data_IF_896358036783
#
_entry.id   IF_896358036783
#
_cell.length_a   1.000
_cell.length_b   1.000
_cell.length_c   1.000
_cell.angle_alpha   90.00
_cell.angle_beta   90.00
_cell.angle_gamma   90.00
#
_symmetry.space_group_name_H-M   'P 1'
#
loop_
_entity.id
_entity.type
_entity.pdbx_description
1 polymer ?
#
# COMPACT_ATOMS: atom_id res chain seq x y z
N UNK A 1 -30.45 -18.75 -7.94
CA UNK A 1 -30.65 -18.49 -6.69
C UNK A 1 -30.99 -19.44 -5.69
N UNK A 2 -30.14 -19.47 -4.46
CA UNK A 2 -30.07 -20.63 -3.82
C UNK A 2 -30.84 -20.23 -2.45
N UNK A 3 -31.59 -21.69 -1.71
CA UNK A 3 -32.53 -21.90 -1.21
C UNK A 3 -31.88 -22.82 0.20
N UNK A 4 -31.35 -22.77 1.03
CA UNK A 4 -30.65 -23.51 2.63
C UNK A 4 -32.01 -23.17 3.40
N UNK A 5 -32.10 -24.53 3.30
CA UNK A 5 -33.34 -25.28 4.20
C UNK A 5 -32.66 -25.80 5.50
N UNK A 6 -33.01 -25.11 6.49
CA UNK A 6 -32.24 -25.71 7.74
C UNK A 6 -33.06 -25.92 9.41
N UNK A 7 -33.09 -27.30 9.68
CA UNK A 7 -34.05 -27.98 10.89
C UNK A 7 -33.34 -27.80 11.82
N UNK A 8 -31.90 -27.18 11.86
CA UNK A 8 -31.12 -27.44 13.07
C UNK A 8 -30.20 -25.95 12.79
N UNK A 9 -29.76 -25.41 14.06
CA UNK A 9 -29.44 -24.03 13.76
C UNK A 9 -27.54 -24.30 13.73
N UNK A 10 -27.02 -23.56 12.74
CA UNK A 10 -25.61 -24.01 12.34
C UNK A 10 -24.76 -22.43 12.47
N UNK A 11 -23.91 -22.89 13.29
CA UNK A 11 -23.09 -21.71 14.11
C UNK A 11 -22.33 -21.02 13.00
N UNK A 12 -21.96 -21.33 11.81
CA UNK A 12 -21.06 -21.36 11.18
C UNK A 12 -21.30 -20.40 9.64
N UNK A 13 -23.17 -20.45 9.44
CA UNK A 13 -24.34 -20.16 8.46
C UNK A 13 -23.36 -19.08 7.51
N UNK A 14 -22.91 -18.05 8.29
CA UNK A 14 -22.48 -16.45 7.05
C UNK A 14 -21.47 -17.46 6.33
N UNK A 15 -20.49 -18.24 6.87
CA UNK A 15 -19.52 -18.90 6.27
C UNK A 15 -19.74 -19.77 5.20
N UNK A 16 -20.61 -20.35 5.19
CA UNK A 16 -21.00 -21.61 4.49
C UNK A 16 -22.30 -21.06 3.21
N UNK A 17 -22.75 -20.00 3.33
CA UNK A 17 -23.32 -18.85 2.80
C UNK A 17 -22.15 -18.38 1.33
N UNK A 18 -21.43 -17.61 1.88
CA UNK A 18 -20.30 -17.42 1.47
C UNK A 18 -19.44 -18.54 0.48
N UNK A 19 -19.06 -19.20 0.72
CA UNK A 19 -18.85 -20.10 -0.15
C UNK A 19 -19.88 -20.91 -1.00
N UNK A 20 -20.66 -21.21 -0.72
CA UNK A 20 -21.53 -21.22 -1.92
C UNK A 20 -21.90 -20.26 -2.95
N UNK A 21 -22.23 -18.73 -2.20
CA UNK A 21 -22.30 -17.99 -3.36
C UNK A 21 -20.91 -17.72 -4.51
N UNK A 22 -19.85 -17.95 -3.81
CA UNK A 22 -18.43 -18.07 -4.25
C UNK A 22 -18.24 -18.75 -5.29
N UNK A 23 -18.72 -20.57 -4.81
CA UNK A 23 -18.99 -21.31 -5.97
C UNK A 23 -19.58 -21.43 -7.39
N UNK A 24 -20.55 -21.14 -6.98
CA UNK A 24 -21.87 -20.21 -8.15
C UNK A 24 -21.00 -19.33 -8.49
N UNK A 25 -20.38 -18.15 -8.28
CA UNK A 25 -19.87 -17.35 -9.05
C UNK A 25 -18.71 -17.73 -9.82
N UNK A 26 -17.98 -18.61 -9.54
CA UNK A 26 -16.80 -19.41 -10.04
C UNK A 26 -17.45 -20.30 -11.47
N UNK A 27 -18.38 -20.73 -10.88
CA UNK A 27 -19.44 -21.93 -12.03
C UNK A 27 -19.62 -20.60 -13.18
N UNK A 28 -20.20 -19.29 -12.71
CA UNK A 28 -21.07 -18.65 -13.72
C UNK A 28 -19.37 -17.76 -14.53
N UNK A 29 -17.59 -17.73 -14.44
CA UNK A 29 -16.62 -17.33 -15.05
C UNK A 29 -16.73 -18.76 -15.51
N UNK A 30 -16.61 -19.90 -15.05
CA UNK A 30 -15.76 -21.11 -16.09
C UNK A 30 -16.91 -21.23 -17.27
N UNK A 31 -18.39 -21.00 -17.04
CA UNK A 31 -19.10 -21.01 -18.07
C UNK A 31 -19.09 -19.71 -19.31
N UNK A 32 -18.81 -18.86 -18.70
CA UNK A 32 -18.50 -17.58 -19.65
C UNK A 32 -17.47 -17.74 -20.80
N UNK A 33 -15.80 -18.07 -19.54
CA UNK A 33 -14.49 -18.67 -20.75
C UNK A 33 -14.91 -20.01 -21.58
N UNK A 34 -15.38 -20.92 -21.03
CA UNK A 34 -16.31 -21.92 -22.07
C UNK A 34 -16.47 -21.69 -23.10
N UNK A 35 -17.69 -20.72 -23.33
CA UNK A 35 -18.38 -20.13 -23.95
C UNK A 35 -17.28 -18.94 -24.82
N UNK A 36 -16.76 -18.33 -24.88
CA UNK A 36 -15.79 -17.63 -25.21
C UNK A 36 -14.55 -18.38 -26.51
N UNK A 37 -13.82 -19.75 -25.63
CA UNK A 37 -13.37 -20.93 -26.51
C UNK A 37 -14.24 -21.02 -27.06
N UNK A 38 -15.25 -21.89 -27.04
CA UNK A 38 -16.00 -22.12 -28.10
C UNK A 38 -16.50 -21.15 -29.40
N UNK A 39 -16.27 -19.56 -29.02
CA UNK A 39 -16.77 -18.93 -30.00
C UNK A 39 -15.46 -18.26 -31.23
N UNK A 40 -14.30 -19.04 -30.64
CA UNK A 40 -12.92 -18.85 -31.08
C UNK A 40 -12.37 -17.04 -30.43
N UNK A 41 -12.92 -16.70 -29.54
CA UNK A 41 -12.80 -15.51 -28.80
C UNK A 41 -11.65 -15.61 -28.19
N UNK A 42 -10.61 -14.95 -28.49
CA UNK A 42 -9.57 -14.43 -27.16
C UNK A 42 -9.21 -13.68 -26.54
N UNK A 43 -10.13 -13.20 -26.57
CA UNK A 43 -10.02 -11.46 -25.77
C UNK A 43 -8.97 -10.60 -26.69
N UNK A 44 -8.74 -9.48 -25.90
CA UNK A 44 -7.43 -8.20 -26.53
C UNK A 44 -6.51 -8.92 -25.90
N UNK A 45 -6.19 -9.16 -24.58
CA UNK A 45 -4.58 -9.32 -24.39
C UNK A 45 -4.39 -10.72 -23.69
N UNK A 46 -3.18 -10.80 -23.21
CA UNK A 46 -2.81 -12.09 -22.70
C UNK A 46 -4.02 -12.12 -21.22
N UNK A 47 -3.91 -11.55 -20.70
CA UNK A 47 -4.61 -11.66 -19.11
C UNK A 47 -5.99 -11.53 -19.62
N UNK A 48 -6.78 -11.65 -20.28
CA UNK A 48 -8.03 -12.17 -20.82
C UNK A 48 -8.04 -13.30 -21.53
N UNK A 49 -7.11 -13.73 -22.51
CA UNK A 49 -6.70 -15.28 -22.93
C UNK A 49 -6.16 -15.84 -21.84
N UNK A 50 -5.58 -15.92 -20.57
CA UNK A 50 -5.42 -16.92 -19.60
C UNK A 50 -6.32 -16.94 -18.54
N UNK A 51 -7.34 -15.79 -18.37
CA UNK A 51 -8.02 -15.86 -17.42
C UNK A 51 -9.53 -16.44 -17.89
N UNK A 52 -9.59 -16.48 -19.52
CA UNK A 52 -11.25 -16.72 -19.93
C UNK A 52 -12.34 -15.52 -19.45
N UNK A 53 -12.22 -14.63 -19.06
CA UNK A 53 -13.28 -13.61 -18.61
C UNK A 53 -12.00 -12.23 -18.99
N UNK A 54 -13.07 -11.74 -20.32
CA UNK A 54 -13.01 -10.59 -20.94
C UNK A 54 -13.39 -9.30 -19.49
N UNK A 55 -12.81 -7.96 -19.97
CA UNK A 55 -13.29 -6.83 -19.07
C UNK A 55 -14.70 -6.88 -19.45
N UNK A 56 -15.87 -6.32 -20.32
CA UNK A 56 -16.76 -6.50 -20.45
C UNK A 56 -18.11 -7.34 -20.06
N UNK A 57 -17.18 -8.80 -19.93
CA UNK A 57 -17.82 -9.57 -19.05
C UNK A 57 -19.03 -9.29 -17.77
N UNK A 58 -19.78 -9.73 -17.64
CA UNK A 58 -20.28 -9.70 -16.05
C UNK A 58 -21.02 -11.00 -15.62
N UNK A 59 -21.26 -11.02 -14.14
CA UNK A 59 -21.62 -11.92 -13.29
C UNK A 59 -23.24 -11.61 -13.00
N UNK A 60 -24.29 -12.17 -12.71
CA UNK A 60 -25.24 -12.26 -12.46
C UNK A 60 -25.30 -12.40 -10.81
N UNK A 61 -25.85 -11.79 -9.97
CA UNK A 61 -25.59 -11.64 -8.54
C UNK A 61 -26.21 -12.97 -8.06
N UNK A 62 -25.63 -13.57 -7.43
CA UNK A 62 -26.31 -14.83 -6.69
C UNK A 62 -26.89 -14.17 -5.14
N UNK A 63 -28.09 -14.72 -5.32
CA UNK A 63 -28.96 -14.10 -3.43
C UNK A 63 -29.29 -15.53 -2.91
N UNK A 64 -28.69 -16.06 -1.59
CA UNK A 64 -29.08 -16.33 -0.73
C UNK A 64 -29.68 -16.43 0.16
N UNK A 65 -30.98 -17.21 -0.06
CA UNK A 65 -31.71 -16.98 1.11
C UNK A 65 -31.90 -18.23 2.27
N UNK A 66 -31.63 -17.98 3.51
CA UNK A 66 -31.85 -19.03 4.81
C UNK A 66 -32.97 -19.38 5.07
N UNK A 67 -33.86 -20.13 5.45
CA UNK A 67 -34.76 -20.44 5.79
C UNK A 67 -35.03 -21.19 7.16
N UNK A 68 -34.82 -20.59 8.64
CA UNK A 68 -34.79 -21.79 9.49
C UNK A 68 -36.20 -21.89 10.14
N UNK A 69 -36.61 -23.11 10.41
CA UNK A 69 -38.31 -23.57 10.74
C UNK A 69 -38.06 -24.88 11.72
N UNK A 70 -37.08 -24.40 12.91
CA UNK A 70 -36.44 -25.30 13.77
C UNK A 70 -36.94 -25.00 15.48
N UNK A 71 -37.14 -25.86 16.04
CA UNK A 71 -38.36 -25.45 16.96
C UNK A 71 -37.55 -24.73 18.22
N UNK A 72 -36.31 -24.41 18.00
CA UNK A 72 -35.78 -23.23 18.99
C UNK A 72 -35.69 -22.05 18.14
N UNK A 73 -35.39 -20.81 19.02
CA UNK A 73 -34.39 -19.85 18.41
C UNK A 73 -33.50 -19.92 17.48
N UNK A 74 -33.05 -18.90 16.51
CA UNK A 74 -31.67 -18.64 16.53
C UNK A 74 -30.75 -18.11 17.25
N UNK A 75 -30.01 -18.72 17.69
CA UNK A 75 -28.77 -18.28 18.73
C UNK A 75 -27.60 -18.48 18.29
N UNK A 76 -27.44 -18.63 16.65
CA UNK A 76 -26.02 -18.07 16.21
C UNK A 76 -25.58 -16.99 15.24
N UNK A 77 -24.44 -16.55 15.18
CA UNK A 77 -24.59 -15.10 14.19
C UNK A 77 -25.07 -15.08 13.03
N UNK A 78 -25.59 -14.33 12.19
CA UNK A 78 -26.12 -14.42 11.28
C UNK A 78 -25.47 -13.26 10.00
N UNK A 79 -24.28 -12.52 10.87
CA UNK A 79 -23.13 -11.84 9.62
C UNK A 79 -21.85 -12.23 10.02
N UNK A 80 -20.95 -12.14 9.17
CA UNK A 80 -19.78 -12.37 9.22
C UNK A 80 -19.16 -11.42 10.69
N UNK A 81 -19.62 -10.10 11.13
CA UNK A 81 -19.42 -9.64 11.67
C UNK A 81 -19.45 -10.12 13.14
N UNK A 82 -20.98 -10.74 13.10
CA UNK A 82 -21.02 -10.98 14.50
C UNK A 82 -19.90 -12.56 14.80
N UNK A 83 -19.25 -13.00 13.92
CA UNK A 83 -18.10 -13.77 14.33
C UNK A 83 -16.67 -13.42 13.83
N UNK A 84 -16.40 -12.21 13.81
CA UNK A 84 -15.22 -11.94 14.13
C UNK A 84 -14.83 -11.69 15.97
N UNK A 85 -13.50 -12.30 16.11
CA UNK A 85 -13.65 -11.94 17.53
C UNK A 85 -13.78 -10.61 18.19
N UNK A 86 -14.16 -10.73 19.71
CA UNK A 86 -14.58 -9.60 20.25
C UNK A 86 -13.69 -8.94 20.25
N UNK A 87 -12.77 -7.35 20.19
CA UNK A 87 -12.43 -6.64 20.05
C UNK A 87 -11.80 -6.14 18.54
N UNK A 88 -12.27 -6.82 17.37
CA UNK A 88 -11.86 -6.86 15.95
C UNK A 88 -12.39 -5.21 15.91
N UNK A 89 -12.13 -4.07 16.36
CA UNK A 89 -12.93 -3.21 17.20
C UNK A 89 -13.26 -2.14 15.91
N UNK A 90 -14.60 -1.48 16.11
CA UNK A 90 -14.89 -0.21 15.07
C UNK A 90 -13.73 0.36 14.98
N UNK A 91 -12.86 1.18 15.92
CA UNK A 91 -11.89 1.62 15.45
C UNK A 91 -11.04 1.26 14.50
N UNK A 92 -10.70 0.00 14.48
CA UNK A 92 -9.95 -1.01 13.33
C UNK A 92 -10.56 -0.20 11.54
N UNK A 93 -12.20 -0.48 11.92
CA UNK A 93 -12.62 -0.09 10.64
C UNK A 93 -12.94 1.53 10.58
N UNK A 94 -12.71 2.17 11.29
CA UNK A 94 -12.96 3.58 11.17
C UNK A 94 -11.52 3.82 10.73
N UNK A 95 -10.45 3.66 11.34
CA UNK A 95 -9.74 3.86 10.75
C UNK A 95 -9.09 3.47 9.45
N UNK A 96 -9.11 2.27 8.73
CA UNK A 96 -8.76 1.72 7.59
C UNK A 96 -10.10 2.57 6.62
N UNK A 97 -11.03 3.01 6.56
CA UNK A 97 -12.04 3.38 6.36
C UNK A 97 -11.53 4.95 6.02
N UNK A 98 -10.64 5.58 7.08
CA UNK A 98 -10.38 7.03 6.45
C UNK A 98 -8.83 7.27 6.66
N UNK A 99 -8.01 6.18 6.61
CA UNK A 99 -6.89 5.84 6.30
C UNK A 99 -5.94 6.78 5.18
N UNK A 100 -6.65 6.87 3.70
CA UNK A 100 -6.53 7.55 2.74
C UNK A 100 -6.51 9.51 2.83
N UNK A 101 -7.70 9.88 3.85
CA UNK A 101 -8.02 10.92 3.97
C UNK A 101 -7.16 11.60 5.26
N UNK A 102 -6.01 12.39 4.83
CA UNK A 102 -5.24 12.82 5.97
C UNK A 102 -5.92 13.88 6.67
N UNK A 103 -7.26 14.65 6.67
CA UNK A 103 -7.83 15.45 7.17
C UNK A 103 -8.93 15.05 8.55
N UNK A 104 -8.98 13.91 7.41
CA UNK A 104 -10.74 12.94 8.59
C UNK A 104 -9.37 12.19 9.21
N UNK A 105 -8.33 11.15 8.58
CA UNK A 105 -7.87 10.53 9.96
C UNK A 105 -7.00 11.15 10.87
N UNK A 106 -6.41 12.50 10.33
CA UNK A 106 -6.06 13.01 11.72
C UNK A 106 -7.12 13.67 12.89
N UNK A 107 -8.68 13.89 12.21
CA UNK A 107 -9.42 14.03 13.33
C UNK A 107 -10.15 13.20 14.03
N UNK A 108 -9.74 12.12 13.37
CA UNK A 108 -10.34 10.77 13.48
C UNK A 108 -9.37 10.14 15.12
N UNK A 109 -8.11 10.26 14.69
CA UNK A 109 -7.46 10.01 16.01
C UNK A 109 -6.90 11.01 16.86
N UNK A 110 -6.49 12.29 16.65
CA UNK A 110 -7.12 13.10 17.55
C UNK A 110 -8.06 13.38 18.79
N UNK A 111 -9.13 12.74 18.10
CA UNK A 111 -10.19 12.80 19.05
C UNK A 111 -10.84 11.74 19.59
N UNK A 112 -10.35 10.30 19.38
CA UNK A 112 -10.48 9.59 20.09
C UNK A 112 -9.45 8.66 20.93
N UNK A 113 -9.77 8.76 21.69
CA UNK A 113 -8.74 8.22 23.24
C UNK A 113 -8.38 6.91 22.99
N UNK A 114 -9.42 5.93 22.47
CA UNK A 114 -8.59 4.76 21.95
C UNK A 114 -7.37 4.15 21.26
N UNK A 115 -7.08 5.46 19.93
CA UNK A 115 -6.22 5.55 19.19
C UNK A 115 -4.71 5.61 20.61
N UNK A 116 -4.52 6.03 21.44
CA UNK A 116 -3.57 6.44 22.58
C UNK A 116 -3.22 5.16 22.78
N UNK A 117 -3.91 3.57 22.93
CA UNK A 117 -3.71 2.44 23.65
C UNK A 117 -4.40 1.26 22.85
N UNK A 118 -4.61 0.75 21.72
CA UNK A 118 -4.79 -0.14 21.19
C UNK A 118 -3.85 -1.49 21.72
N UNK A 119 -4.75 -2.63 21.26
CA UNK A 119 -3.35 -3.47 21.42
C UNK A 119 -3.19 -4.06 20.64
N UNK A 120 -1.82 -4.79 20.80
CA UNK A 120 -0.96 -4.71 19.40
C UNK A 120 -1.45 -5.41 18.30
N UNK A 121 -1.92 -6.35 18.55
CA UNK A 121 -2.91 -7.04 17.46
C UNK A 121 -3.68 -6.03 16.57
N UNK A 122 -4.44 -5.14 17.09
CA UNK A 122 -5.51 -4.01 16.54
C UNK A 122 -4.31 -3.21 15.51
N UNK A 123 -3.33 -2.57 16.37
CA UNK A 123 -2.50 -1.89 15.59
C UNK A 123 -1.66 -2.47 14.48
N UNK A 124 -1.39 -3.42 14.78
CA UNK A 124 -0.71 -4.59 13.66
C UNK A 124 -1.94 -4.42 11.65
N UNK A 125 -3.04 -4.85 12.56
CA UNK A 125 -4.10 -5.30 11.91
C UNK A 125 -4.39 -3.45 10.79
N UNK A 126 -4.33 -2.38 11.84
CA UNK A 126 -4.28 -1.01 11.03
C UNK A 126 -3.18 -0.68 10.20
N UNK A 127 -1.77 -0.98 10.81
CA UNK A 127 -0.46 -1.06 9.89
C UNK A 127 -1.07 -1.27 8.36
N UNK A 128 -1.24 -2.81 8.30
CA UNK A 128 -1.02 -3.68 7.02
C UNK A 128 -2.35 -3.15 6.77
N UNK A 129 -3.53 -3.34 7.15
CA UNK A 129 -5.03 -2.71 6.25
C UNK A 129 -4.43 -1.65 5.51
N UNK A 130 -4.37 -0.54 6.26
CA UNK A 130 -3.94 0.71 5.86
C UNK A 130 -2.75 1.24 5.02
N UNK A 131 -2.13 0.38 5.08
CA UNK A 131 -0.29 0.61 4.48
C UNK A 131 0.20 1.27 4.71
N UNK A 132 0.31 1.80 6.13
CA UNK A 132 0.94 2.37 7.04
C UNK A 132 2.05 1.68 8.18
N UNK A 133 3.09 1.95 7.87
CA UNK A 133 4.58 1.27 7.98
C UNK A 133 4.49 2.06 10.01
N UNK A 134 4.01 1.14 10.27
CA UNK A 134 4.26 1.95 12.21
C UNK A 134 5.61 1.49 12.82
N UNK A 135 6.30 1.93 13.02
CA UNK A 135 7.00 1.17 14.06
C UNK A 135 6.54 0.08 15.70
N UNK A 136 7.13 -0.77 15.51
CA UNK A 136 6.04 -1.22 17.11
C UNK A 136 7.02 -1.71 18.20
N UNK A 137 7.48 -1.17 19.34
CA UNK A 137 8.38 -1.33 20.08
C UNK A 137 8.34 -2.82 21.10
N UNK A 138 9.52 -3.30 21.20
CA UNK A 138 9.87 -4.82 21.49
C UNK A 138 9.03 -5.08 22.62
N UNK A 139 8.14 -5.87 23.37
CA UNK A 139 7.37 -6.07 24.82
C UNK A 139 6.57 -5.17 24.72
N UNK A 140 5.55 -4.35 24.12
CA UNK A 140 4.64 -3.81 24.54
C UNK A 140 3.60 -4.28 23.63
N UNK A 141 2.86 -4.74 24.56
CA UNK A 141 0.97 -4.74 24.39
C UNK A 141 0.21 -4.46 23.92
N UNK A 142 0.42 -3.14 24.10
CA UNK A 142 -1.06 -1.87 23.74
C UNK A 142 0.38 -0.58 23.27
N UNK A 143 -0.07 -0.32 22.25
CA UNK A 143 0.34 0.36 21.11
C UNK A 143 -0.06 1.93 21.27
N UNK A 144 0.43 3.04 21.06
CA UNK A 144 0.00 4.46 20.99
C UNK A 144 0.66 4.74 19.72
N UNK A 145 -0.95 4.58 18.83
CA UNK A 145 -0.81 4.82 17.87
C UNK A 145 -0.64 6.35 17.08
N UNK A 146 -1.18 7.15 18.12
CA UNK A 146 -0.76 8.66 17.53
C UNK A 146 0.53 9.26 17.83
N UNK A 147 1.25 8.51 18.62
CA UNK A 147 2.59 8.15 19.03
C UNK A 147 3.54 8.03 17.56
N UNK A 148 3.07 6.43 17.43
CA UNK A 148 3.42 6.22 15.93
C UNK A 148 3.02 6.91 14.73
N UNK A 149 2.10 7.37 14.63
CA UNK A 149 1.88 8.16 13.46
C UNK A 149 2.59 10.14 13.71
N UNK A 150 3.26 10.22 15.05
CA UNK A 150 4.10 11.27 14.98
C UNK A 150 5.36 11.03 15.02
N UNK A 151 5.98 9.73 15.05
CA UNK A 151 7.57 9.12 14.97
C UNK A 151 7.37 9.02 13.06
N UNK A 152 6.44 8.94 12.46
CA UNK A 152 6.58 8.51 11.26
C UNK A 152 6.79 9.94 10.63
N UNK A 153 6.22 10.65 10.94
CA UNK A 153 6.13 12.33 10.56
C UNK A 153 7.61 12.81 10.81
N UNK A 154 8.03 12.41 12.27
CA UNK A 154 9.49 13.30 12.50
C UNK A 154 10.32 12.47 11.17
N UNK A 155 10.18 10.70 11.37
CA UNK A 155 11.08 10.16 10.35
C UNK A 155 10.95 10.86 8.87
N UNK A 156 10.06 10.98 8.54
CA UNK A 156 10.46 11.52 7.06
C UNK A 156 10.35 12.68 7.18
N UNK A 157 10.72 13.71 7.94
CA UNK A 157 11.52 15.74 7.89
C UNK A 157 12.57 15.09 8.00
N UNK A 158 13.36 13.64 8.81
CA UNK A 158 14.58 14.01 9.10
C UNK A 158 15.45 13.47 7.74
N UNK A 159 14.83 12.41 7.03
CA UNK A 159 14.95 11.88 6.05
C UNK A 159 15.03 12.68 5.06
N UNK A 160 14.03 13.87 4.96
CA UNK A 160 13.77 15.07 4.20
C UNK A 160 15.11 16.39 4.11
N UNK A 161 15.83 16.45 5.60
CA UNK A 161 16.20 17.23 5.62
C UNK A 161 17.67 16.71 5.18
N UNK A 162 17.82 15.41 5.32
CA UNK A 162 19.20 14.44 5.04
C UNK A 162 19.41 14.61 4.04
N UNK A 163 18.56 14.52 2.96
CA UNK A 163 18.47 13.96 1.71
C UNK A 163 18.78 15.94 0.80
N UNK A 164 17.98 16.88 1.52
CA UNK A 164 18.31 18.30 0.98
C UNK A 164 19.31 18.81 1.56
N UNK A 165 20.59 18.27 3.20
CA UNK A 165 21.94 18.72 3.08
C UNK A 165 22.71 17.63 1.86
N UNK A 166 22.67 16.50 1.73
CA UNK A 166 23.48 15.90 0.28
C UNK A 166 23.15 16.83 -0.29
N UNK A 167 22.27 16.98 -1.06
CA UNK A 167 21.70 17.77 -2.40
C UNK A 167 22.40 19.06 -2.51
N UNK A 168 22.22 19.75 -1.69
CA UNK A 168 22.62 20.85 -1.16
C UNK A 168 24.28 20.90 -1.66
N UNK A 169 25.19 20.06 -0.90
CA UNK A 169 26.28 19.36 -0.55
C UNK A 169 27.02 19.28 -2.11
N UNK A 170 26.23 18.97 -2.87
CA UNK A 170 26.65 17.82 -3.89
C UNK A 170 26.41 19.02 -5.05
N UNK A 171 25.46 19.90 -5.15
CA UNK A 171 24.94 21.30 -5.80
C UNK A 171 26.29 22.45 -5.61
N UNK A 172 26.44 22.68 -4.19
CA UNK A 172 27.77 23.70 -4.32
C UNK A 172 28.97 23.49 -4.78
N UNK A 173 29.62 22.00 -4.52
CA UNK A 173 30.34 21.28 -5.02
C UNK A 173 30.32 21.03 -6.72
N UNK A 174 29.54 20.75 -7.32
CA UNK A 174 29.25 20.69 -8.92
C UNK A 174 29.82 22.56 -9.47
N UNK A 175 29.03 23.71 -8.48
CA UNK A 175 29.16 24.65 -8.83
C UNK A 175 30.58 25.13 -8.67
N UNK A 176 30.92 25.20 -7.76
CA UNK A 176 32.41 25.21 -7.08
C UNK A 176 33.35 24.33 -8.47
N UNK A 177 33.20 23.51 -8.59
CA UNK A 177 33.56 22.75 -10.12
C UNK A 177 33.92 23.87 -11.41
N UNK A 178 32.40 24.39 -12.02
CA UNK A 178 31.93 24.96 -12.92
C UNK A 178 32.77 26.34 -13.05
N UNK A 179 32.96 26.81 -11.64
CA UNK A 179 33.68 27.93 -11.49
C UNK A 179 35.26 28.15 -11.40
N UNK A 180 35.65 26.92 -11.55
CA UNK A 180 37.42 26.69 -11.57
C UNK A 180 37.16 26.58 -13.37
N UNK A 181 36.07 26.15 -13.99
CA UNK A 181 35.94 26.14 -15.04
C UNK A 181 35.97 27.26 -15.98
N UNK A 182 35.12 28.05 -15.69
CA UNK A 182 34.81 29.30 -15.87
C UNK A 182 36.43 30.39 -15.59
N UNK A 183 37.03 30.67 -14.57
CA UNK A 183 38.16 31.14 -14.28
C UNK A 183 39.48 30.33 -15.48
N UNK A 184 39.47 29.36 -15.57
CA UNK A 184 40.77 28.85 -16.64
C UNK A 184 40.37 29.25 -17.87
N UNK A 185 39.28 29.26 -18.26
CA UNK A 185 38.59 29.76 -19.30
C UNK A 185 38.85 31.60 -19.40
N UNK A 186 38.65 32.26 -18.54
CA UNK A 186 38.88 34.00 -18.30
C UNK A 186 40.11 34.01 -18.61
N UNK A 187 41.23 33.33 -17.84
CA UNK A 187 42.88 33.38 -17.70
C UNK A 187 43.24 33.01 -19.26
N UNK A 188 42.33 32.81 -20.25
CA UNK A 188 42.86 31.77 -21.58
C UNK A 188 43.65 30.15 -21.69
N UNK A 189 43.50 29.78 -20.51
CA UNK A 189 43.91 28.27 -20.71
C UNK A 189 43.22 27.31 -20.49
N UNK A 190 44.06 26.27 -21.09
CA UNK A 190 42.98 24.76 -22.05
C UNK A 190 43.01 24.29 -20.67
N UNK A 191 41.94 22.99 -21.47
CA UNK A 191 41.36 22.21 -21.00
C UNK A 191 41.76 21.18 -20.09
N UNK A 192 43.03 20.85 -20.16
CA UNK A 192 44.19 20.22 -19.19
C UNK A 192 44.36 20.88 -18.24
N UNK A 193 44.19 22.33 -18.18
CA UNK A 193 44.95 22.99 -16.68
C UNK A 193 43.46 22.82 -15.85
N UNK A 194 42.49 23.24 -16.13
CA UNK A 194 41.01 23.13 -15.61
C UNK A 194 40.82 21.34 -15.31
N UNK A 195 40.82 20.60 -16.06
CA UNK A 195 40.93 19.05 -15.59
C UNK A 195 41.99 18.73 -14.42
N UNK A 196 43.16 18.75 -14.72
CA UNK A 196 44.23 18.78 -13.53
C UNK A 196 43.93 19.96 -12.40
N UNK A 197 43.07 20.96 -12.27
CA UNK A 197 42.67 21.74 -10.91
C UNK A 197 41.75 21.14 -10.33
N UNK A 198 40.81 20.32 -11.16
CA UNK A 198 39.55 19.54 -10.59
C UNK A 198 39.80 18.26 -9.84
N UNK A 199 40.69 17.64 -10.88
CA UNK A 199 41.23 16.57 -10.35
C UNK A 199 42.10 16.74 -8.74
N UNK A 200 42.64 17.69 -8.54
CA UNK A 200 43.31 17.96 -7.41
C UNK A 200 42.55 18.36 -6.15
N UNK A 201 41.68 19.17 -6.53
CA UNK A 201 40.88 20.36 -5.81
C UNK A 201 39.66 19.48 -5.33
N UNK A 202 39.23 18.56 -5.56
CA UNK A 202 37.92 17.89 -5.57
C UNK A 202 37.86 16.45 -5.63
N UNK A 203 39.72 15.94 -5.34
CA UNK A 203 39.97 14.39 -5.53
C UNK A 203 39.04 13.39 -6.40
N UNK A 204 38.84 13.91 -8.00
CA UNK A 204 38.77 13.35 -8.82
C UNK A 204 39.24 12.16 -9.63
N UNK A 205 39.18 11.18 -10.01
CA UNK A 205 39.85 10.35 -10.81
C UNK A 205 40.14 11.47 -12.44
N UNK A 206 41.41 10.99 -12.98
CA UNK A 206 41.29 11.84 -14.32
C UNK A 206 40.40 11.27 -15.14
N UNK A 207 39.73 10.50 -15.20
CA UNK A 207 38.58 10.29 -16.03
C UNK A 207 37.23 10.90 -15.83
N UNK A 208 36.85 10.98 -14.66
CA UNK A 208 35.83 11.90 -13.94
C UNK A 208 36.01 13.66 -13.87
N UNK A 209 37.56 13.92 -13.48
CA UNK A 209 37.57 15.42 -14.25
C UNK A 209 37.66 15.47 -15.76
N UNK A 210 38.14 14.54 -16.93
CA UNK A 210 37.49 14.99 -18.01
C UNK A 210 36.43 15.09 -18.12
N UNK A 211 35.38 14.29 -18.18
CA UNK A 211 33.84 14.13 -18.62
C UNK A 211 33.07 15.30 -17.91
N UNK A 212 33.42 16.14 -16.65
CA UNK A 212 33.10 17.18 -16.21
C UNK A 212 33.69 18.44 -16.84
N UNK A 213 34.79 18.13 -17.03
CA UNK A 213 35.36 19.80 -18.33
C UNK A 213 34.85 19.46 -19.41
N UNK A 214 34.60 18.21 -19.89
CA UNK A 214 33.86 18.09 -21.54
C UNK A 214 32.63 18.70 -21.67
N UNK A 215 32.12 18.25 -20.53
CA UNK A 215 30.70 18.67 -20.24
C UNK A 215 30.73 19.74 -20.01
N UNK A 216 30.86 20.53 -19.41
CA UNK A 216 30.91 22.10 -19.22
C UNK A 216 31.77 22.86 -19.86
N UNK A 217 32.99 22.91 -21.03
CA UNK A 217 33.67 23.68 -21.34
C UNK A 217 33.00 24.70 -22.52
#
# INVERSE_FOLDING_TARGET
MGVENQTEVHTAMPIRNMLYDAMTLTEQVAATAKSHKAAHNHGNDNAEFLSGFHRDDKVLPVITLVVYWGADEWDAPVTLREMYPEGLDESILKFIKHSKDKTELTNLVNNNQEYKSLDRLAAQTISVCSGQDFNFPVGEERIDVCKAIDDMVTDARNEGIDVGRSQGRDEATHEGMRNVIATVKDLNLGKEVAMQQLAKRYSLSQEAALEFVDHNW
#
